data_IF_207290801204
#
_entry.id   IF_207290801204
#
_cell.length_a   1.000
_cell.length_b   1.000
_cell.length_c   1.000
_cell.angle_alpha   90.00
_cell.angle_beta   90.00
_cell.angle_gamma   90.00
#
_symmetry.space_group_name_H-M   'P 1'
#
loop_
_entity.id
_entity.type
_entity.pdbx_description
1 polymer ?
#
# COMPACT_ATOMS: atom_id res chain seq x y z
N UNK A 1 27.57 -18.75 55.52
CA UNK A 1 26.28 -18.60 54.95
C UNK A 1 26.74 -19.80 53.62
N UNK A 2 25.70 -20.64 53.56
CA UNK A 2 25.54 -21.61 52.32
C UNK A 2 25.90 -21.06 51.03
N UNK A 3 26.17 -21.47 49.82
CA UNK A 3 26.03 -23.07 49.38
C UNK A 3 27.46 -23.39 47.96
N UNK A 4 27.14 -24.21 48.51
CA UNK A 4 28.04 -25.55 47.11
C UNK A 4 27.20 -26.29 46.76
N UNK A 5 27.18 -27.12 45.80
CA UNK A 5 26.69 -27.95 45.19
C UNK A 5 25.98 -27.35 43.70
N UNK A 6 26.94 -27.39 42.40
CA UNK A 6 27.57 -28.62 41.61
C UNK A 6 26.31 -29.56 41.37
N UNK A 7 25.67 -29.78 40.34
CA UNK A 7 24.75 -30.73 39.46
C UNK A 7 24.88 -30.85 38.10
N UNK A 8 26.46 -31.79 37.91
CA UNK A 8 26.60 -32.28 36.52
C UNK A 8 25.70 -33.45 36.59
N UNK A 9 24.94 -33.42 35.03
CA UNK A 9 24.77 -34.55 34.04
C UNK A 9 24.10 -34.55 32.97
N UNK A 10 24.95 -33.79 32.25
CA UNK A 10 24.69 -35.45 30.88
C UNK A 10 23.58 -35.07 30.70
N UNK A 11 23.17 -34.54 29.57
CA UNK A 11 22.13 -35.14 28.46
C UNK A 11 22.78 -34.17 27.51
N UNK A 12 23.89 -34.99 26.37
CA UNK A 12 24.03 -34.70 25.09
C UNK A 12 22.79 -35.41 24.89
N UNK A 13 22.29 -34.15 23.58
CA UNK A 13 21.32 -34.23 22.50
C UNK A 13 21.16 -33.24 21.23
N UNK A 14 21.78 -32.67 20.32
CA UNK A 14 21.42 -32.15 19.77
C UNK A 14 20.00 -32.30 18.95
N UNK A 15 19.23 -31.21 19.77
CA UNK A 15 17.88 -30.90 18.35
C UNK A 15 18.00 -29.31 17.61
N UNK A 16 19.15 -29.35 16.79
CA UNK A 16 18.78 -29.07 15.71
C UNK A 16 17.02 -29.12 15.43
N UNK A 17 16.53 -28.17 16.10
CA UNK A 17 15.15 -28.56 14.98
C UNK A 17 15.43 -27.56 14.00
N UNK A 18 16.06 -28.59 12.96
CA UNK A 18 15.73 -28.23 11.43
C UNK A 18 14.51 -28.07 11.21
N UNK A 19 13.63 -27.10 11.23
CA UNK A 19 11.97 -27.65 10.79
C UNK A 19 12.26 -27.72 9.34
N UNK A 20 12.29 -29.34 9.02
CA UNK A 20 12.33 -29.66 7.84
C UNK A 20 10.70 -28.99 6.91
N UNK A 21 11.49 -27.64 6.54
CA UNK A 21 10.60 -27.84 5.47
C UNK A 21 10.50 -28.10 3.95
N UNK A 22 9.15 -28.91 4.40
CA UNK A 22 8.48 -30.14 2.71
C UNK A 22 9.24 -28.90 1.48
N UNK A 23 9.90 -29.71 0.53
CA UNK A 23 10.16 -28.50 -0.66
C UNK A 23 8.46 -28.73 -1.28
N UNK A 24 7.74 -28.08 -1.59
CA UNK A 24 7.09 -28.25 -1.87
C UNK A 24 6.96 -29.15 -3.72
N UNK A 25 5.49 -30.23 -3.84
CA UNK A 25 5.97 -31.05 -4.93
C UNK A 25 5.18 -30.63 -6.07
N UNK A 26 5.77 -30.78 -6.98
CA UNK A 26 5.44 -29.87 -8.56
C UNK A 26 3.73 -29.53 -9.19
N UNK A 27 3.01 -29.62 -8.01
CA UNK A 27 1.35 -29.29 -8.32
C UNK A 27 0.80 -27.92 -7.84
N UNK A 28 1.62 -26.87 -6.88
CA UNK A 28 1.22 -25.99 -6.60
C UNK A 28 1.23 -25.22 -7.66
N UNK A 29 0.00 -24.17 -7.82
CA UNK A 29 -0.08 -23.01 -8.59
C UNK A 29 0.56 -22.11 -7.78
N UNK A 30 1.10 -21.32 -8.90
CA UNK A 30 2.23 -20.34 -9.18
C UNK A 30 2.95 -19.84 -7.72
N UNK A 31 3.91 -20.49 -7.25
CA UNK A 31 4.49 -20.21 -5.79
C UNK A 31 3.55 -18.86 -5.16
N UNK A 32 2.36 -19.15 -3.97
CA UNK A 32 2.58 -18.47 -2.81
C UNK A 32 3.37 -17.71 -2.74
N UNK A 33 4.33 -16.34 -3.01
CA UNK A 33 4.98 -15.19 -2.29
C UNK A 33 4.93 -15.04 -1.17
N UNK A 34 5.53 -14.64 -0.03
CA UNK A 34 4.66 -13.61 1.04
C UNK A 34 5.87 -13.14 1.27
N UNK A 35 6.32 -11.49 1.25
CA UNK A 35 7.41 -10.61 1.78
C UNK A 35 6.68 -10.33 3.09
N UNK A 36 7.54 -10.72 4.38
CA UNK A 36 8.06 -10.22 5.61
C UNK A 36 8.17 -9.17 6.11
N UNK A 37 7.65 -8.28 6.14
CA UNK A 37 8.13 -7.01 6.43
C UNK A 37 8.32 -6.77 8.38
N UNK A 38 9.67 -6.23 8.77
CA UNK A 38 10.33 -6.18 9.91
C UNK A 38 10.93 -4.95 9.82
N UNK A 39 11.20 -4.77 11.19
CA UNK A 39 11.34 -3.89 12.33
C UNK A 39 11.72 -3.87 13.25
N UNK A 40 13.76 -3.31 13.33
CA UNK A 40 14.03 -3.54 14.69
C UNK A 40 14.25 -5.20 15.02
N UNK A 41 14.19 -6.36 13.98
CA UNK A 41 13.77 -7.38 13.77
C UNK A 41 12.78 -8.02 14.41
N UNK A 42 11.94 -7.66 14.72
CA UNK A 42 10.24 -7.94 14.38
C UNK A 42 9.36 -7.76 13.43
N UNK A 43 8.50 -9.04 13.17
CA UNK A 43 7.96 -9.27 12.30
C UNK A 43 6.77 -8.00 12.48
N UNK A 44 6.58 -7.36 11.48
CA UNK A 44 5.22 -6.24 11.98
C UNK A 44 4.35 -6.70 10.64
N UNK A 45 4.59 -7.32 9.59
CA UNK A 45 3.29 -7.14 8.63
C UNK A 45 3.69 -8.26 7.41
N UNK A 46 2.84 -8.93 6.89
CA UNK A 46 3.26 -9.96 5.79
C UNK A 46 2.29 -9.67 4.74
N UNK A 47 3.12 -9.15 3.23
CA UNK A 47 1.92 -9.26 2.69
C UNK A 47 1.78 -10.47 1.17
N UNK A 48 1.07 -10.75 1.11
CA UNK A 48 0.97 -11.44 -0.31
C UNK A 48 1.23 -10.79 -1.71
N UNK A 49 3.13 -11.62 -1.54
CA UNK A 49 3.64 -10.73 -2.66
C UNK A 49 3.40 -11.34 -4.05
N UNK A 50 2.34 -12.65 -4.09
CA UNK A 50 2.06 -13.42 -5.14
C UNK A 50 1.24 -12.76 -6.32
N UNK A 51 2.13 -12.67 -7.31
CA UNK A 51 1.60 -12.09 -8.67
C UNK A 51 2.74 -10.39 -8.68
N UNK A 52 3.33 -10.07 -7.55
CA UNK A 52 4.36 -8.77 -7.49
C UNK A 52 5.01 -8.68 -8.46
N UNK A 53 5.54 -7.61 -9.21
CA UNK A 53 6.37 -7.50 -10.31
C UNK A 53 7.40 -6.21 -9.59
N UNK A 54 8.56 -7.28 -9.46
CA UNK A 54 9.96 -6.57 -9.13
C UNK A 54 10.01 -4.98 -9.52
N UNK A 55 10.72 -4.00 -8.90
CA UNK A 55 11.22 -2.74 -8.87
C UNK A 55 9.34 -2.31 -9.60
N UNK A 56 8.01 -2.89 -10.03
CA UNK A 56 7.04 -1.95 -10.54
C UNK A 56 5.83 -2.13 -9.19
N UNK A 57 5.89 -2.48 -8.25
CA UNK A 57 4.48 -2.99 -7.21
C UNK A 57 5.35 -2.03 -6.12
N UNK A 58 4.30 -1.70 -5.29
CA UNK A 58 4.72 -1.10 -3.82
C UNK A 58 4.09 -1.30 -2.95
N UNK A 59 4.77 -1.89 -1.56
CA UNK A 59 4.11 -2.38 -0.10
C UNK A 59 4.56 -1.27 1.04
N UNK A 60 3.77 -1.26 1.82
CA UNK A 60 3.42 -0.29 3.01
C UNK A 60 4.65 -1.02 3.89
N UNK A 61 5.80 -0.04 4.41
CA UNK A 61 6.67 -0.12 5.47
C UNK A 61 6.42 0.56 6.83
N UNK A 62 5.39 0.09 7.72
CA UNK A 62 4.50 1.07 8.38
C UNK A 62 5.07 2.87 8.26
N UNK A 63 6.16 3.18 8.07
CA UNK A 63 6.56 4.76 7.97
C UNK A 63 6.34 5.62 6.33
N UNK A 64 5.19 4.67 5.32
CA UNK A 64 5.09 4.83 4.33
C UNK A 64 5.15 4.12 3.02
N UNK A 65 5.22 4.25 2.28
CA UNK A 65 5.43 3.41 0.68
C UNK A 65 7.26 2.80 0.34
N UNK A 66 7.02 1.62 -0.33
CA UNK A 66 8.38 1.18 -0.57
C UNK A 66 8.10 0.54 -1.88
N UNK A 67 9.22 0.90 -3.24
CA UNK A 67 9.28 0.39 -4.58
C UNK A 67 9.73 -1.08 -4.61
N UNK A 68 9.11 -2.60 -4.27
CA UNK A 68 9.74 -3.59 -4.04
C UNK A 68 11.04 -3.94 -4.60
N UNK A 69 12.11 -4.71 -4.22
CA UNK A 69 12.61 -4.72 -5.04
C UNK A 69 12.90 -6.41 -4.99
N UNK A 70 12.10 -7.07 -5.06
CA UNK A 70 12.10 -8.26 -5.35
C UNK A 70 12.75 -9.21 -4.06
N UNK A 71 12.84 -8.79 -3.09
CA UNK A 71 13.02 -8.94 -1.63
C UNK A 71 11.71 -10.10 -0.60
N UNK A 72 12.20 -11.16 -0.51
CA UNK A 72 11.33 -12.05 0.34
C UNK A 72 11.16 -11.32 2.11
N UNK A 73 12.15 -10.98 2.13
CA UNK A 73 11.84 -10.03 3.85
C UNK A 73 12.78 -8.81 3.29
N UNK A 74 11.77 -7.65 4.12
CA UNK A 74 12.67 -6.75 4.16
C UNK A 74 12.57 -5.90 5.62
N UNK A 75 13.96 -5.20 5.68
CA UNK A 75 14.19 -4.88 6.97
C UNK A 75 14.05 -3.09 7.32
N UNK A 76 13.19 -2.86 7.67
CA UNK A 76 13.02 -1.42 7.60
C UNK A 76 13.56 -0.66 9.24
N UNK A 77 13.90 0.44 8.48
CA UNK A 77 13.99 1.58 10.20
C UNK A 77 13.97 2.57 9.65
N UNK A 78 13.56 3.57 10.44
CA UNK A 78 13.71 5.21 10.64
C UNK A 78 14.78 5.43 11.84
N UNK A 79 15.75 6.30 11.14
CA UNK A 79 16.77 6.61 12.10
C UNK A 79 17.10 8.12 11.71
N UNK A 80 17.00 9.04 12.53
CA UNK A 80 17.02 10.29 12.01
C UNK A 80 16.45 11.64 11.07
N UNK A 81 15.27 10.62 10.94
CA UNK A 81 14.25 11.18 9.82
C UNK A 81 14.85 10.71 8.30
N UNK A 82 15.96 9.61 8.40
CA UNK A 82 15.97 8.63 7.26
C UNK A 82 15.30 7.19 6.88
N UNK A 83 15.07 6.71 5.90
CA UNK A 83 14.02 6.10 6.02
C UNK A 83 15.38 4.82 5.00
N UNK A 84 15.83 3.68 5.68
CA UNK A 84 16.43 2.04 6.15
C UNK A 84 15.91 1.05 5.05
N UNK A 85 15.66 0.63 4.34
CA UNK A 85 15.65 -0.57 3.98
C UNK A 85 16.69 -1.66 3.49
N UNK A 86 17.06 -2.55 4.59
CA UNK A 86 18.18 -3.13 4.18
C UNK A 86 19.74 -2.80 4.44
N UNK A 87 19.38 -1.54 5.62
CA UNK A 87 20.94 -0.53 5.66
C UNK A 87 21.29 0.16 4.55
N UNK A 88 20.14 0.63 3.51
CA UNK A 88 20.37 1.59 2.56
C UNK A 88 19.36 2.31 3.06
N UNK A 89 19.87 3.62 2.36
CA UNK A 89 19.14 5.00 2.63
C UNK A 89 18.29 4.71 1.06
N UNK A 90 16.52 4.83 1.69
CA UNK A 90 15.69 4.85 0.26
C UNK A 90 15.23 6.03 0.12
N UNK A 91 14.68 6.49 1.73
CA UNK A 91 13.64 7.52 1.69
C UNK A 91 13.97 8.42 3.03
N UNK A 92 13.04 9.80 3.10
CA UNK A 92 13.42 10.84 4.12
C UNK A 92 11.87 11.14 4.70
N UNK A 93 12.36 11.05 5.97
CA UNK A 93 10.82 11.41 7.00
C UNK A 93 10.95 13.37 7.26
N UNK A 94 10.33 14.04 6.07
CA UNK A 94 10.44 15.40 6.12
C UNK A 94 9.43 16.08 7.48
N UNK A 95 9.20 15.50 8.41
CA UNK A 95 8.93 15.74 9.56
C UNK A 95 10.11 15.92 10.30
N UNK A 96 11.09 14.99 9.92
CA UNK A 96 12.32 14.67 11.16
C UNK A 96 13.17 15.81 10.41
N UNK A 97 13.76 15.81 9.11
CA UNK A 97 15.05 16.26 8.86
C UNK A 97 13.88 17.34 6.98
N UNK A 98 14.52 18.36 6.99
CA UNK A 98 13.82 19.32 6.16
C UNK A 98 15.51 18.42 4.70
N UNK A 99 14.69 19.37 3.35
CA UNK A 99 14.84 18.76 2.20
C UNK A 99 16.00 18.91 2.17
N UNK A 100 17.21 20.00 2.45
CA UNK A 100 17.96 20.25 2.50
C UNK A 100 19.28 19.60 2.78
N UNK A 101 18.89 18.53 4.18
CA UNK A 101 19.91 17.91 5.02
C UNK A 101 19.92 16.43 4.52
N UNK A 102 18.93 16.11 3.70
CA UNK A 102 18.94 15.05 3.01
C UNK A 102 19.97 14.37 2.03
N UNK A 103 20.75 13.26 2.96
CA UNK A 103 22.22 12.87 2.03
C UNK A 103 21.77 12.13 0.79
N UNK A 104 22.11 12.72 -0.29
CA UNK A 104 22.20 11.67 -1.86
C UNK A 104 20.76 12.03 -2.41
N UNK A 105 20.19 13.18 -2.73
CA UNK A 105 18.83 13.49 -2.76
C UNK A 105 18.56 12.60 -4.26
N UNK A 106 19.55 12.21 -4.88
CA UNK A 106 18.95 11.77 -6.11
C UNK A 106 18.62 10.31 -5.67
N UNK A 107 19.19 9.53 -4.87
CA UNK A 107 18.80 8.08 -4.12
C UNK A 107 17.36 8.11 -4.04
N UNK A 108 17.11 9.02 -3.21
CA UNK A 108 15.89 8.88 -2.97
C UNK A 108 14.63 8.84 -3.56
N UNK A 109 14.05 7.48 -3.50
CA UNK A 109 12.75 7.14 -3.50
C UNK A 109 11.23 7.33 -2.99
N UNK A 110 11.34 7.53 -1.76
CA UNK A 110 10.18 7.82 -0.82
C UNK A 110 10.61 8.96 -0.04
N UNK A 111 9.38 9.80 0.15
CA UNK A 111 9.35 10.38 1.02
C UNK A 111 7.71 10.20 1.78
N UNK A 112 8.33 10.72 3.55
CA UNK A 112 7.35 10.90 4.48
C UNK A 112 7.01 12.29 5.12
N UNK A 113 5.86 12.74 5.01
CA UNK A 113 5.56 13.86 6.05
C UNK A 113 4.55 14.79 5.56
N UNK A 114 4.78 16.40 6.34
CA UNK A 114 3.62 17.12 5.75
C UNK A 114 4.81 18.42 4.50
N UNK A 115 4.02 17.81 3.37
CA UNK A 115 4.68 18.56 2.28
C UNK A 115 4.68 19.51 1.94
N UNK A 116 3.28 19.70 2.09
CA UNK A 116 2.87 21.48 1.48
C UNK A 116 4.39 22.73 1.87
N UNK A 117 4.67 22.60 3.10
CA UNK A 117 5.85 23.71 3.11
C UNK A 117 7.19 23.06 2.74
N UNK A 118 7.45 22.10 2.07
CA UNK A 118 8.49 21.30 1.03
C UNK A 118 8.38 21.16 -0.21
N UNK A 119 7.43 21.49 -1.05
CA UNK A 119 7.22 21.05 -2.37
C UNK A 119 7.81 21.78 -3.66
N UNK A 120 8.28 22.80 -3.38
CA UNK A 120 9.65 23.20 -4.44
C UNK A 120 10.55 23.07 -4.19
N UNK A 121 11.15 21.84 -3.09
CA UNK A 121 12.69 21.69 -2.58
C UNK A 121 12.32 19.98 -3.19
N UNK A 122 11.15 19.69 -2.65
CA UNK A 122 11.29 17.55 -3.19
C UNK A 122 11.60 17.74 -5.13
N UNK A 123 11.16 18.54 -5.92
CA UNK A 123 12.05 18.45 -7.23
C UNK A 123 13.86 18.29 -6.98
N UNK A 124 14.76 18.41 -5.96
CA UNK A 124 15.71 17.60 -5.98
C UNK A 124 16.05 15.99 -5.94
N UNK A 125 14.58 15.75 -5.44
CA UNK A 125 14.24 13.80 -4.75
C UNK A 125 14.25 13.36 -6.77
N UNK A 126 14.80 13.44 -7.39
CA UNK A 126 14.89 13.10 -9.57
C UNK A 126 14.35 11.50 -9.37
N UNK A 127 14.20 10.90 -8.20
CA UNK A 127 13.63 9.70 -8.41
C UNK A 127 12.70 9.18 -7.52
N UNK A 128 11.95 10.00 -7.26
CA UNK A 128 11.11 10.35 -5.82
C UNK A 128 9.33 9.50 -6.81
N UNK A 129 9.52 8.15 -6.52
CA UNK A 129 7.92 7.13 -6.71
C UNK A 129 7.22 7.14 -5.71
N UNK A 130 7.30 6.97 -4.95
CA UNK A 130 5.81 6.60 -3.60
C UNK A 130 6.30 7.99 -2.61
N UNK A 131 5.51 8.57 -2.07
CA UNK A 131 5.26 9.81 -1.45
C UNK A 131 3.54 9.31 -0.01
N UNK A 132 4.18 9.22 1.02
CA UNK A 132 3.08 9.74 2.56
C UNK A 132 3.21 10.68 2.41
N UNK A 133 1.98 11.59 2.34
CA UNK A 133 1.73 12.96 2.76
C UNK A 133 0.82 13.55 3.56
N UNK A 134 0.46 14.67 4.62
CA UNK A 134 -0.36 15.02 5.09
C UNK A 134 -0.58 16.21 4.70
N UNK A 135 -2.03 16.55 4.58
CA UNK A 135 -2.51 18.12 4.54
C UNK A 135 -2.16 18.79 2.88
N UNK A 136 -2.35 17.40 1.56
CA UNK A 136 -2.03 17.87 0.81
C UNK A 136 -3.68 18.29 0.25
N UNK A 137 -3.26 19.66 -0.97
CA UNK A 137 -4.61 20.14 -1.73
C UNK A 137 -4.44 20.02 -3.12
N UNK A 138 -5.83 20.32 -3.70
CA UNK A 138 -5.66 19.93 -5.20
C UNK A 138 -4.53 20.70 -5.83
N UNK A 139 -4.01 21.90 -5.36
CA UNK A 139 -2.49 22.57 -6.03
C UNK A 139 -0.89 22.06 -5.89
N UNK A 140 -1.48 21.12 -4.68
CA UNK A 140 0.18 20.21 -4.79
C UNK A 140 0.03 19.35 -5.49
N UNK A 141 -0.98 18.55 -5.91
CA UNK A 141 -1.10 16.98 -6.94
C UNK A 141 -0.35 17.69 -8.66
N UNK A 142 -0.29 18.97 -8.50
CA UNK A 142 0.80 19.46 -9.52
C UNK A 142 2.14 19.02 -9.57
N UNK A 143 2.60 19.53 -8.36
CA UNK A 143 4.03 18.17 -8.11
C UNK A 143 4.54 17.56 -8.03
N UNK A 144 3.41 16.53 -7.62
CA UNK A 144 3.79 15.09 -8.00
C UNK A 144 3.60 14.44 -9.28
N UNK A 145 2.53 15.01 -10.12
CA UNK A 145 2.18 15.04 -11.77
C UNK A 145 3.62 15.47 -12.18
N UNK A 146 4.99 15.84 -11.67
CA UNK A 146 5.93 16.73 -12.56
C UNK A 146 6.67 14.96 -12.32
N UNK A 147 6.85 14.29 -11.35
CA UNK A 147 7.91 12.94 -11.26
C UNK A 147 7.20 11.97 -12.01
N UNK A 148 8.34 11.43 -13.33
CA UNK A 148 7.48 10.46 -14.02
C UNK A 148 7.62 8.57 -13.54
N UNK A 149 8.49 8.66 -12.45
CA UNK A 149 8.01 6.97 -11.95
C UNK A 149 7.38 7.62 -10.50
N UNK A 150 6.54 7.95 -10.33
CA UNK A 150 5.20 8.34 -9.37
C UNK A 150 4.28 7.01 -9.54
N UNK A 151 4.54 6.05 -8.39
CA UNK A 151 3.67 5.21 -8.77
C UNK A 151 2.87 4.67 -7.04
N UNK A 152 3.31 5.22 -6.29
CA UNK A 152 2.25 5.52 -4.67
C UNK A 152 1.75 6.66 -4.08
N UNK A 153 0.97 7.20 -3.97
CA UNK A 153 0.55 8.15 -3.09
C UNK A 153 -0.52 7.91 -1.70
N UNK A 154 -0.06 8.09 -0.91
CA UNK A 154 -0.63 8.40 0.20
C UNK A 154 -0.55 9.26 1.00
N UNK A 155 -2.06 9.94 0.62
CA UNK A 155 -2.78 11.03 1.20
C UNK A 155 -3.65 11.25 2.28
N UNK A 156 -2.94 11.46 3.37
CA UNK A 156 -3.77 11.33 4.55
C UNK A 156 -4.11 12.75 4.58
N UNK A 157 -5.41 12.77 5.50
CA UNK A 157 -6.05 14.42 5.95
C UNK A 157 -5.89 15.50 4.87
N UNK A 158 -6.41 14.88 3.83
CA UNK A 158 -5.72 15.63 2.28
C UNK A 158 -6.60 16.37 2.15
N UNK A 159 -7.29 17.89 1.27
CA UNK A 159 -8.08 18.60 0.54
C UNK A 159 -8.08 18.15 -0.64
N UNK A 160 -8.23 16.90 -0.94
CA UNK A 160 -8.32 16.90 -2.37
C UNK A 160 -9.95 16.70 -3.10
N UNK A 161 -10.08 17.57 -4.11
CA UNK A 161 -10.84 17.22 -4.61
C UNK A 161 -11.14 16.57 -5.99
N UNK A 162 -12.13 17.00 -7.02
CA UNK A 162 -12.32 16.85 -8.20
C UNK A 162 -11.24 17.36 -9.03
N UNK A 163 -10.71 18.77 -8.53
CA UNK A 163 -9.78 19.10 -9.53
C UNK A 163 -8.04 18.26 -9.12
N UNK A 164 -7.91 18.09 -8.15
CA UNK A 164 -6.66 17.41 -7.52
C UNK A 164 -6.74 16.07 -8.36
N UNK A 165 -7.75 15.12 -8.40
CA UNK A 165 -7.54 14.07 -8.98
C UNK A 165 -7.45 14.47 -10.59
N UNK A 166 -7.87 15.39 -11.03
CA UNK A 166 -7.73 15.87 -12.57
C UNK A 166 -6.14 15.15 -12.74
N UNK A 167 -5.08 15.48 -11.91
CA UNK A 167 -3.78 15.78 -11.85
C UNK A 167 -3.02 14.30 -12.66
N UNK A 168 -3.76 13.09 -11.95
CA UNK A 168 -3.68 11.62 -12.40
C UNK A 168 -3.46 10.75 -14.28
N UNK A 169 -3.81 11.67 -14.60
CA UNK A 169 -4.14 11.60 -16.11
C UNK A 169 -2.37 12.24 -16.74
N UNK A 170 -1.92 12.32 -15.84
CA UNK A 170 -0.70 12.78 -15.90
C UNK A 170 0.31 11.51 -15.54
N UNK A 171 0.02 11.01 -14.24
CA UNK A 171 0.20 9.55 -13.50
C UNK A 171 0.53 8.85 -13.96
N UNK A 172 0.93 8.48 -15.18
CA UNK A 172 0.85 7.15 -16.01
C UNK A 172 1.39 5.84 -15.30
N UNK A 173 1.83 5.89 -14.37
CA UNK A 173 2.35 4.32 -13.40
C UNK A 173 1.91 4.24 -12.33
N UNK A 174 0.97 4.88 -12.08
CA UNK A 174 0.52 5.04 -10.76
C UNK A 174 -0.33 3.69 -10.24
N UNK A 175 0.33 3.02 -9.16
CA UNK A 175 -0.30 1.75 -8.76
C UNK A 175 -0.55 1.91 -7.72
N UNK A 176 -0.46 2.58 -6.40
CA UNK A 176 -1.22 3.01 -5.09
C UNK A 176 -1.55 4.72 -5.18
N UNK A 177 -2.93 4.67 -4.38
CA UNK A 177 -3.82 5.85 -4.84
C UNK A 177 -4.16 5.83 -3.20
N UNK A 178 -3.87 6.11 -2.16
CA UNK A 178 -4.78 6.36 -1.16
C UNK A 178 -5.49 8.09 -0.29
N UNK A 179 -6.46 8.33 -0.66
CA UNK A 179 -7.02 9.65 -0.67
C UNK A 179 -8.19 9.67 0.33
N UNK A 180 -8.22 8.52 1.88
CA UNK A 180 -9.15 8.39 2.91
C UNK A 180 -9.94 9.57 3.32
N UNK A 181 -11.01 10.20 3.92
CA UNK A 181 -11.74 11.16 4.25
C UNK A 181 -11.16 12.56 3.49
N UNK A 182 -11.08 12.32 1.82
CA UNK A 182 -10.64 13.31 1.29
C UNK A 182 -12.92 13.96 0.84
N UNK A 183 -12.69 15.40 0.52
CA UNK A 183 -13.76 15.60 0.28
C UNK A 183 -14.32 15.85 -1.83
N UNK A 184 -13.73 14.29 -1.94
CA UNK A 184 -13.78 13.61 -3.27
C UNK A 184 -15.88 12.95 -3.47
N UNK A 185 -16.20 13.50 -4.44
CA UNK A 185 -17.60 12.85 -5.12
C UNK A 185 -17.69 11.92 -5.95
N UNK A 186 -18.69 11.43 -6.32
CA UNK A 186 -18.86 10.37 -7.61
C UNK A 186 -18.29 10.84 -9.35
N UNK A 187 -18.50 12.22 -9.03
CA UNK A 187 -17.82 12.75 -10.27
C UNK A 187 -16.04 12.81 -10.38
N UNK A 188 -15.47 13.14 -8.79
CA UNK A 188 -14.12 13.01 -8.57
C UNK A 188 -13.88 11.68 -9.22
N UNK A 189 -14.58 10.31 -9.49
CA UNK A 189 -13.96 9.13 -9.81
C UNK A 189 -13.74 9.23 -10.99
N UNK A 190 -14.52 9.69 -12.13
CA UNK A 190 -14.30 9.68 -13.32
C UNK A 190 -12.72 10.24 -14.04
N UNK A 191 -11.75 10.71 -13.44
CA UNK A 191 -10.28 10.50 -13.39
C UNK A 191 -9.76 10.03 -12.81
N UNK A 192 -10.52 8.49 -12.58
CA UNK A 192 -9.79 7.19 -12.10
C UNK A 192 -9.84 6.61 -13.35
N UNK A 193 -11.00 6.36 -14.30
CA UNK A 193 -11.29 6.05 -15.53
C UNK A 193 -9.99 5.22 -16.80
N UNK A 194 -9.91 4.54 -16.41
CA UNK A 194 -8.93 3.96 -17.44
C UNK A 194 -7.37 4.37 -16.78
N UNK A 195 -7.10 4.23 -15.85
CA UNK A 195 -6.25 3.63 -14.91
C UNK A 195 -5.76 2.36 -14.50
N UNK A 196 -5.58 1.72 -15.91
CA UNK A 196 -5.85 0.09 -15.83
C UNK A 196 -4.46 -0.06 -15.00
N UNK A 197 -3.09 1.08 -14.26
CA UNK A 197 -2.68 0.43 -13.66
C UNK A 197 -2.36 0.52 -11.95
N UNK A 198 -3.28 0.87 -11.66
CA UNK A 198 -3.44 0.84 -9.98
C UNK A 198 -3.89 -0.37 -9.54
N UNK A 199 -3.28 -0.98 -8.55
CA UNK A 199 -3.15 -2.12 -7.89
C UNK A 199 -3.90 -2.03 -6.56
N UNK A 200 -3.89 -0.96 -5.71
CA UNK A 200 -4.92 -0.67 -4.83
C UNK A 200 -5.30 0.89 -4.40
N UNK A 201 -6.55 1.10 -4.65
CA UNK A 201 -7.27 1.88 -4.54
C UNK A 201 -7.73 2.42 -3.06
N UNK A 202 -7.45 3.12 -1.70
CA UNK A 202 -8.26 3.71 -1.00
C UNK A 202 -8.93 4.89 -1.09
N UNK A 203 -10.26 4.60 -0.91
CA UNK A 203 -11.09 5.75 -1.12
C UNK A 203 -12.17 6.05 0.34
N UNK A 204 -12.18 4.68 1.26
CA UNK A 204 -13.04 5.25 2.34
C UNK A 204 -13.14 6.01 3.42
N UNK A 205 -14.40 6.88 3.56
CA UNK A 205 -14.51 7.64 4.48
C UNK A 205 -14.84 9.03 3.74
N UNK A 206 -15.50 8.76 2.22
CA UNK A 206 -15.83 9.15 1.37
C UNK A 206 -17.19 9.39 1.02
N UNK A 207 -18.09 10.56 0.70
CA UNK A 207 -19.20 10.88 0.19
C UNK A 207 -19.46 9.63 -1.51
N UNK A 208 -19.08 8.74 -1.52
CA UNK A 208 -19.02 7.95 -2.61
C UNK A 208 -19.98 6.98 -2.79
N UNK A 209 -21.25 6.87 -3.69
CA UNK A 209 -21.92 6.05 -3.97
C UNK A 209 -21.79 4.86 -5.46
N UNK A 210 -22.89 4.26 -5.38
CA UNK A 210 -22.80 3.08 -6.45
C UNK A 210 -22.49 3.83 -7.99
N UNK A 211 -22.93 5.52 -7.89
CA UNK A 211 -21.96 5.94 -9.18
C UNK A 211 -21.06 5.91 -9.16
N UNK A 212 -20.40 6.78 -7.97
CA UNK A 212 -19.12 6.56 -7.98
C UNK A 212 -18.09 5.38 -8.68
N UNK A 213 -18.69 3.83 -7.77
CA UNK A 213 -17.69 3.08 -8.10
C UNK A 213 -18.22 2.02 -9.36
N UNK A 214 -18.81 2.74 -10.29
CA UNK A 214 -18.79 2.38 -11.52
C UNK A 214 -17.82 3.17 -12.74
N UNK A 215 -17.58 3.87 -12.10
CA UNK A 215 -15.99 4.17 -12.39
C UNK A 215 -14.57 3.48 -12.50
N UNK A 216 -15.19 2.62 -11.46
CA UNK A 216 -13.65 1.77 -11.13
C UNK A 216 -13.88 0.36 -11.80
N UNK A 217 -14.74 0.26 -12.82
CA UNK A 217 -15.21 -0.95 -13.29
C UNK A 217 -14.08 -1.19 -14.51
N UNK A 218 -13.03 -0.27 -15.31
CA UNK A 218 -12.24 -0.76 -15.84
C UNK A 218 -11.05 -0.93 -15.47
N UNK A 219 -10.50 -0.71 -13.73
CA UNK A 219 -9.39 -1.22 -13.23
C UNK A 219 -8.97 -2.43 -12.93
N UNK A 220 -9.39 -3.16 -14.01
CA UNK A 220 -8.90 -4.92 -14.47
C UNK A 220 -7.72 -5.33 -14.09
N UNK A 221 -6.74 -4.56 -12.90
CA UNK A 221 -5.82 -4.91 -12.25
C UNK A 221 -5.54 -4.58 -10.78
N UNK A 222 -6.73 -4.03 -10.37
CA UNK A 222 -6.60 -3.73 -8.84
C UNK A 222 -6.48 -5.14 -8.39
N UNK A 223 -6.32 -4.96 -6.61
CA UNK A 223 -5.66 -6.00 -6.25
C UNK A 223 -6.60 -5.85 -4.73
N UNK A 224 -6.52 -4.68 -4.19
CA UNK A 224 -7.15 -3.93 -3.27
C UNK A 224 -7.86 -2.63 -3.36
N UNK A 225 -8.67 -2.64 -2.73
CA UNK A 225 -10.30 -2.20 -2.79
C UNK A 225 -10.29 -1.63 -1.37
N UNK A 226 -10.96 -0.02 -0.91
CA UNK A 226 -10.93 0.42 0.19
C UNK A 226 -12.07 1.26 0.06
N UNK A 227 -13.52 0.90 0.57
CA UNK A 227 -14.29 1.79 0.55
C UNK A 227 -15.57 1.26 1.83
N UNK A 228 -14.58 1.52 2.77
CA UNK A 228 -15.08 1.01 3.98
C UNK A 228 -15.85 3.14 4.37
N UNK A 229 -17.07 3.11 5.41
CA UNK A 229 -17.38 4.19 5.34
C UNK A 229 -17.98 5.14 3.71
N UNK A 230 -18.80 4.29 3.37
CA UNK A 230 -19.23 4.98 1.91
C UNK A 230 -20.46 4.78 1.67
N UNK A 231 -21.39 5.33 1.03
CA UNK A 231 -22.75 5.06 0.45
C UNK A 231 -22.68 4.33 -0.41
N UNK A 232 -22.08 2.73 -0.68
CA UNK A 232 -22.01 1.78 -1.54
C UNK A 232 -23.42 0.88 -0.83
N UNK A 233 -23.89 0.43 -1.52
CA UNK A 233 -24.65 -0.34 -1.42
C UNK A 233 -24.79 -1.81 -2.45
N UNK A 234 -25.69 -3.03 -2.61
CA UNK A 234 -25.45 -3.98 -2.99
C UNK A 234 -25.38 -3.59 -4.87
N UNK A 235 -26.05 -2.39 -5.31
CA UNK A 235 -26.13 -2.36 -6.50
C UNK A 235 -24.49 -2.15 -7.21
N UNK A 236 -23.91 -1.42 -6.25
CA UNK A 236 -22.43 -1.07 -6.90
C UNK A 236 -21.31 -2.10 -7.18
N UNK A 237 -21.66 -2.95 -5.91
CA UNK A 237 -21.12 -4.13 -6.48
C UNK A 237 -21.69 -4.85 -7.40
N UNK A 238 -22.18 -4.47 -8.41
CA UNK A 238 -22.44 -5.59 -9.32
C UNK A 238 -21.15 -4.32 -10.93
N UNK A 239 -20.90 -3.14 -10.01
CA UNK A 239 -19.50 -2.65 -10.96
C UNK A 239 -17.80 -3.40 -10.97
N UNK A 240 -17.43 -4.11 -9.72
CA UNK A 240 -16.79 -4.75 -9.15
C UNK A 240 -16.22 -6.54 -9.86
N UNK A 241 -17.79 -7.21 -9.92
CA UNK A 241 -17.83 -8.58 -10.55
C UNK A 241 -17.17 -8.81 -11.94
N UNK A 242 -16.01 -7.83 -12.61
CA UNK A 242 -15.53 -7.35 -13.68
C UNK A 242 -13.14 -7.65 -12.90
N UNK A 243 -13.91 -7.05 -12.18
CA UNK A 243 -11.93 -6.74 -11.38
C UNK A 243 -11.62 -8.17 -10.83
N UNK A 244 -11.28 -9.51 -11.72
CA UNK A 244 -10.89 -10.67 -11.17
C UNK A 244 -9.62 -10.75 -11.19
N UNK A 245 -9.08 -9.88 -10.64
CA UNK A 245 -7.43 -9.59 -9.93
C UNK A 245 -7.73 -9.05 -8.19
N UNK A 246 -8.59 -8.68 -7.86
CA UNK A 246 -9.41 -8.23 -6.98
C UNK A 246 -9.02 -9.27 -5.86
N UNK A 247 -8.61 -9.34 -4.80
CA UNK A 247 -8.20 -9.91 -3.53
C UNK A 247 -8.51 -9.50 -2.60
N UNK A 248 -8.71 -8.26 -1.96
CA UNK A 248 -9.15 -7.28 -0.78
C UNK A 248 -10.05 -6.58 -1.18
N UNK A 249 -11.12 -6.77 -0.36
CA UNK A 249 -12.39 -5.50 -0.74
C UNK A 249 -12.28 -5.47 0.70
N UNK A 250 -12.70 -3.95 1.30
CA UNK A 250 -12.81 -3.44 2.27
C UNK A 250 -14.50 -2.92 2.77
N UNK A 251 -15.89 -3.15 2.75
CA UNK A 251 -16.56 -2.29 2.96
C UNK A 251 -17.24 -2.33 4.48
N UNK A 252 -16.50 -2.11 5.41
CA UNK A 252 -17.12 -1.85 6.79
C UNK A 252 -17.57 -0.38 7.19
N UNK A 253 -18.73 -0.95 7.66
CA UNK A 253 -19.87 0.15 7.58
C UNK A 253 -20.62 0.78 6.07
N UNK A 254 -20.59 0.25 5.64
CA UNK A 254 -21.58 0.26 4.22
C UNK A 254 -22.76 -0.16 4.32
N UNK A 255 -23.66 -0.17 3.31
CA UNK A 255 -25.18 -0.49 3.07
C UNK A 255 -24.96 -2.05 2.58
N UNK A 256 -24.35 -2.97 2.13
CA UNK A 256 -24.09 -4.10 1.93
C UNK A 256 -24.65 -4.94 2.83
N UNK A 257 -25.46 -5.99 1.90
CA UNK A 257 -25.74 -7.28 2.47
C UNK A 257 -25.24 -8.25 1.86
N UNK A 258 -24.92 -9.20 3.09
CA UNK A 258 -24.57 -10.39 2.81
C UNK A 258 -24.45 -11.41 1.84
N UNK A 259 -25.64 -11.39 0.94
CA UNK A 259 -25.91 -11.69 -0.34
C UNK A 259 -25.30 -11.04 -1.32
N UNK A 260 -25.27 -9.90 -1.41
CA UNK A 260 -24.28 -9.61 -2.18
C UNK A 260 -23.02 -9.62 -2.79
N UNK A 261 -22.11 -9.60 -1.13
CA UNK A 261 -20.61 -10.66 -1.07
C UNK A 261 -20.34 -11.80 -1.35
N UNK A 262 -21.77 -12.69 -1.21
CA UNK A 262 -22.13 -13.72 -2.01
C UNK A 262 -21.77 -13.78 -3.13
N UNK A 263 -22.46 -13.55 -3.85
CA UNK A 263 -22.81 -13.04 -5.15
C UNK A 263 -21.25 -12.65 -5.63
N UNK A 264 -20.44 -11.73 -5.56
CA UNK A 264 -19.44 -11.55 -5.70
C UNK A 264 -18.49 -12.20 -5.70
N UNK A 265 -18.05 -12.63 -4.77
CA UNK A 265 -17.57 -13.79 -4.24
C UNK A 265 -17.31 -15.15 -5.18
N UNK A 266 -18.42 -15.33 -5.64
CA UNK A 266 -18.88 -16.12 -6.67
C UNK A 266 -18.28 -15.59 -8.04
N UNK A 267 -18.21 -14.28 -8.62
CA UNK A 267 -18.09 -13.92 -9.25
C UNK A 267 -16.31 -13.68 -9.70
N UNK A 268 -15.24 -13.80 -8.51
CA UNK A 268 -14.17 -13.29 -8.18
C UNK A 268 -14.03 -14.54 -7.19
N UNK A 269 -13.84 -15.62 -7.53
CA UNK A 269 -13.02 -16.90 -6.41
C UNK A 269 -11.87 -16.42 -5.50
N UNK A 270 -11.51 -16.60 -4.39
CA UNK A 270 -10.51 -15.92 -3.71
C UNK A 270 -10.78 -14.90 -2.97
N UNK A 271 -11.93 -13.64 -3.57
CA UNK A 271 -11.68 -12.53 -3.16
C UNK A 271 -12.20 -12.61 -1.50
N UNK A 272 -11.22 -11.73 -0.41
CA UNK A 272 -11.24 -11.59 1.16
C UNK A 272 -11.85 -10.74 1.11
N UNK A 273 -13.38 -10.28 1.15
CA UNK A 273 -13.88 -9.14 2.12
C UNK A 273 -14.17 -8.73 3.37
N UNK A 274 -14.17 -7.99 3.82
CA UNK A 274 -13.96 -7.23 5.63
C UNK A 274 -15.67 -6.40 4.89
N UNK A 275 -16.25 -6.99 5.97
CA UNK A 275 -17.71 -5.82 5.96
C UNK A 275 -18.31 -6.78 7.19
N UNK A 276 -18.95 -5.94 7.71
CA UNK A 276 -20.28 -6.13 8.89
C UNK A 276 -21.28 -6.94 8.52
N UNK A 277 -21.78 -7.79 9.04
CA UNK A 277 -22.18 -9.03 9.07
C UNK A 277 -24.23 -8.42 9.30
#
# INVERSE_FOLDING_TARGET
MKRATLVTAVITALLLVSTNCKKPTASDKADKRTVVVMTEGFVVSENDATGMEEGEDVIYLGNGPYIWQGEDTVNYKVENGLIYVDGKVVGADLTQITPENVPNPEKIIVLTGVLPNHLPQIKRFKRLSAIEAKLIRDEDMAYFAEFPHMKGLYLLMSNITYEGLSHLKKMNNIRLLHIPNAPISDESLTHLKGITTLRELNIGSTPISDEGIQNLAGLINLRTLNIHYTYVTDEGLKYLEGLKNLRELNLMHTSIGEYAVKRLKRKIPGLRVNYED
#
